data_IF_802942047373
#
_entry.id   IF_802942047373
#
_cell.length_a   1.000
_cell.length_b   1.000
_cell.length_c   1.000
_cell.angle_alpha   90.00
_cell.angle_beta   90.00
_cell.angle_gamma   90.00
#
_symmetry.space_group_name_H-M   'P 1'
#
loop_
_entity.id
_entity.type
_entity.pdbx_description
1 polymer ?
#
# COMPACT_ATOMS: atom_id res chain seq x y z
N UNK A 1 40.07 -2.04 17.22
CA UNK A 1 39.96 -1.81 15.90
C UNK A 1 38.89 -2.71 15.12
N UNK A 2 37.90 -1.12 14.51
CA UNK A 2 36.97 -1.49 13.45
C UNK A 2 36.31 -2.81 13.54
N UNK A 3 35.30 -3.06 13.82
CA UNK A 3 34.12 -3.86 12.86
C UNK A 3 33.10 -2.85 12.12
N UNK A 4 33.82 -2.56 10.56
CA UNK A 4 32.97 -1.94 10.14
C UNK A 4 32.42 -3.14 8.97
N UNK A 5 30.60 -3.05 8.83
CA UNK A 5 29.96 -3.51 8.34
C UNK A 5 28.74 -3.70 8.42
N UNK A 6 28.12 -2.50 9.29
CA UNK A 6 26.70 -2.41 9.59
C UNK A 6 26.17 -1.86 9.08
N UNK A 7 26.17 -1.70 7.42
CA UNK A 7 24.86 -0.90 6.55
C UNK A 7 24.46 -2.10 5.61
N UNK A 8 22.96 -1.80 5.85
CA UNK A 8 22.30 -1.27 4.93
C UNK A 8 20.85 -2.02 6.03
N UNK A 9 20.44 -1.29 6.91
CA UNK A 9 18.70 -1.04 6.84
C UNK A 9 18.25 -0.22 6.51
N UNK A 10 17.85 -0.04 5.00
CA UNK A 10 17.35 0.84 4.35
C UNK A 10 16.04 0.84 5.38
N UNK A 11 15.36 2.32 5.93
CA UNK A 11 14.31 3.00 5.97
C UNK A 11 14.01 3.16 4.98
N UNK A 12 13.39 2.11 4.53
CA UNK A 12 12.63 2.33 2.65
C UNK A 12 11.10 2.25 3.31
N UNK A 13 10.57 2.73 2.66
CA UNK A 13 8.55 2.33 2.52
C UNK A 13 8.52 1.17 1.14
N UNK A 14 7.35 0.36 1.92
CA UNK A 14 7.28 -0.73 0.67
C UNK A 14 5.77 0.07 -0.03
N UNK A 15 5.93 -0.06 -1.80
CA UNK A 15 4.71 0.43 -2.73
C UNK A 15 4.34 -1.41 -3.27
N UNK A 16 2.95 -1.26 -3.02
CA UNK A 16 1.98 -2.28 -3.79
C UNK A 16 1.19 -1.89 -4.21
N UNK A 17 0.53 -2.32 -5.84
CA UNK A 17 -0.66 -2.34 -6.29
C UNK A 17 -1.95 -3.33 -5.34
N UNK A 18 -2.84 -2.84 -4.73
CA UNK A 18 -3.73 -3.80 -4.07
C UNK A 18 -4.60 -4.20 -5.10
N UNK A 19 -5.19 -3.69 -6.15
CA UNK A 19 -6.29 -3.72 -6.76
C UNK A 19 -5.35 -5.23 -7.76
N UNK A 20 -6.71 -6.00 -8.33
CA UNK A 20 -6.05 -6.77 -9.81
C UNK A 20 -5.65 -6.27 -10.84
N UNK A 21 -4.10 -6.70 -11.46
CA UNK A 21 -4.45 -6.27 -12.45
C UNK A 21 -5.22 -6.58 -13.87
N UNK A 22 -5.29 -5.11 -14.30
CA UNK A 22 -6.17 -5.25 -15.74
C UNK A 22 -6.69 -3.98 -15.80
N UNK A 23 -8.03 -3.90 -16.63
CA UNK A 23 -8.52 -2.86 -16.77
C UNK A 23 -9.67 -2.23 -15.99
N UNK A 24 -9.36 -1.38 -15.16
CA UNK A 24 -10.27 -0.90 -13.91
C UNK A 24 -10.90 0.42 -13.91
N UNK A 25 -11.90 0.89 -13.67
CA UNK A 25 -12.33 2.66 -13.12
C UNK A 25 -11.39 3.20 -12.10
N UNK A 26 -11.14 2.43 -11.09
CA UNK A 26 -9.74 2.84 -10.63
C UNK A 26 -8.96 1.70 -9.59
N UNK A 27 -7.65 1.70 -9.93
CA UNK A 27 -6.49 1.30 -9.48
C UNK A 27 -6.33 1.71 -7.55
N UNK A 28 -5.79 0.78 -6.45
CA UNK A 28 -5.08 1.42 -5.23
C UNK A 28 -3.75 0.91 -4.80
N UNK A 29 -2.50 2.02 -5.43
CA UNK A 29 -1.18 2.01 -4.60
C UNK A 29 -1.43 2.13 -3.15
N UNK A 30 -0.77 1.51 -2.41
CA UNK A 30 -0.83 1.64 -0.90
C UNK A 30 0.95 1.81 -0.98
N UNK A 31 0.97 2.94 -0.28
CA UNK A 31 2.51 2.90 0.53
C UNK A 31 2.57 3.02 1.91
N UNK A 32 3.61 1.66 2.19
CA UNK A 32 4.04 1.75 3.26
C UNK A 32 5.48 1.86 4.35
N UNK A 33 5.44 2.31 5.35
CA UNK A 33 6.90 2.88 5.80
C UNK A 33 6.18 4.15 6.61
N UNK A 34 7.79 4.33 7.52
CA UNK A 34 7.82 5.84 7.88
C UNK A 34 7.27 6.97 7.27
N UNK A 35 8.56 6.98 6.46
CA UNK A 35 8.47 8.25 4.97
C UNK A 35 7.18 8.15 4.35
N UNK A 36 6.42 7.46 4.10
CA UNK A 36 4.87 6.84 3.51
C UNK A 36 4.58 7.91 2.63
N UNK A 37 4.32 8.54 3.34
CA UNK A 37 3.52 10.60 3.60
C UNK A 37 4.15 11.29 2.62
N UNK A 38 5.71 11.19 3.38
CA UNK A 38 6.68 12.43 2.66
C UNK A 38 6.87 11.90 1.44
N UNK A 39 7.33 10.48 1.01
CA UNK A 39 7.28 9.69 -0.31
C UNK A 39 5.83 10.50 -1.61
N UNK A 40 4.72 10.03 -0.80
CA UNK A 40 3.68 10.33 -1.54
C UNK A 40 3.55 12.13 -1.61
N UNK A 41 3.90 13.02 -0.54
CA UNK A 41 3.64 14.24 -1.29
C UNK A 41 4.71 14.72 -1.64
N UNK A 42 5.62 13.92 -2.61
CA UNK A 42 6.67 14.82 -3.55
C UNK A 42 5.95 14.89 -5.05
N UNK A 43 4.95 13.86 -5.25
CA UNK A 43 4.26 13.86 -6.46
C UNK A 43 2.81 14.17 -6.69
N UNK A 44 2.42 14.14 -5.14
CA UNK A 44 0.66 14.75 -4.88
C UNK A 44 0.66 15.62 -4.57
N UNK A 45 0.00 16.40 -6.16
CA UNK A 45 -0.64 17.86 -5.72
C UNK A 45 -1.74 18.11 -5.29
N UNK A 46 -2.34 18.44 -3.76
CA UNK A 46 -3.53 19.07 -3.54
C UNK A 46 -4.02 19.79 -4.85
N UNK A 47 -5.31 19.66 -4.83
CA UNK A 47 -5.93 20.58 -5.71
C UNK A 47 -6.43 21.62 -4.39
N UNK A 48 -6.62 21.28 -3.12
CA UNK A 48 -6.96 22.39 -2.33
C UNK A 48 -5.63 23.01 -1.36
N UNK A 49 -5.73 24.24 -0.27
CA UNK A 49 -4.46 24.79 -0.18
C UNK A 49 -3.71 23.89 0.97
N UNK A 50 -4.17 23.10 1.68
CA UNK A 50 -3.69 21.93 2.61
C UNK A 50 -2.87 21.07 1.81
N UNK A 51 -1.75 20.53 2.36
CA UNK A 51 -0.40 20.14 2.09
C UNK A 51 -0.69 18.40 2.42
N UNK A 52 -0.89 17.56 2.07
CA UNK A 52 -1.08 16.02 2.45
C UNK A 52 -0.62 15.91 3.91
N UNK A 53 1.05 16.64 4.35
CA UNK A 53 1.50 16.56 5.26
C UNK A 53 0.73 17.06 6.59
N UNK A 54 -0.48 17.81 6.72
CA UNK A 54 -1.18 18.82 7.47
C UNK A 54 -2.53 17.56 7.94
N UNK A 55 -2.64 16.86 7.18
CA UNK A 55 -4.19 16.62 6.88
C UNK A 55 -4.08 15.38 8.04
N UNK A 56 -5.53 15.07 9.25
CA UNK A 56 -5.34 14.00 9.70
C UNK A 56 -5.72 12.67 9.11
N UNK A 57 -5.56 11.42 9.78
CA UNK A 57 -5.36 10.45 8.95
C UNK A 57 -7.30 10.35 8.84
N UNK A 58 -7.25 9.45 7.76
CA UNK A 58 -8.36 9.25 7.20
C UNK A 58 -9.41 9.92 6.13
N UNK A 59 -8.53 11.03 6.29
CA UNK A 59 -9.54 12.47 5.51
C UNK A 59 -8.58 11.93 4.13
N UNK A 60 -9.56 12.33 2.76
CA UNK A 60 -9.60 11.80 1.85
C UNK A 60 -9.41 13.25 0.81
N UNK A 61 -8.16 13.38 0.24
CA UNK A 61 -7.50 14.53 -0.18
C UNK A 61 -7.64 14.23 -2.03
N UNK A 62 -8.24 14.98 -2.63
CA UNK A 62 -7.87 15.36 -3.46
C UNK A 62 -7.35 16.01 -4.75
N UNK A 63 -6.89 15.46 -5.59
CA UNK A 63 -5.38 16.23 -6.48
C UNK A 63 -4.91 15.88 -7.90
N UNK A 64 -4.06 16.29 -8.23
CA UNK A 64 -2.89 15.99 -9.14
C UNK A 64 -1.44 14.97 -8.71
N UNK A 65 -1.36 14.17 -9.45
CA UNK A 65 -0.28 13.17 -9.36
C UNK A 65 0.51 13.77 -10.65
N UNK A 66 1.96 13.99 -10.36
CA UNK A 66 3.17 14.49 -11.14
C UNK A 66 4.31 15.60 -10.88
N UNK A 67 5.31 15.59 -11.22
CA UNK A 67 6.08 16.65 -10.71
C UNK A 67 5.98 17.70 -11.99
N UNK A 68 5.65 17.85 -13.54
CA UNK A 68 5.98 18.78 -14.29
C UNK A 68 4.19 19.15 -14.94
N UNK A 69 4.74 20.26 -15.61
CA UNK A 69 3.23 21.01 -16.51
C UNK A 69 2.72 20.09 -17.53
N UNK A 70 3.28 18.86 -17.91
CA UNK A 70 2.07 17.60 -18.95
C UNK A 70 1.07 17.45 -17.73
N UNK A 71 -0.06 16.94 -18.30
CA UNK A 71 -1.19 16.63 -17.61
C UNK A 71 -0.95 15.52 -16.86
N UNK A 72 -0.87 15.56 -15.39
CA UNK A 72 -0.81 14.88 -14.31
C UNK A 72 -2.21 13.73 -14.32
N UNK A 73 -1.75 12.75 -13.63
CA UNK A 73 -2.92 11.97 -13.18
C UNK A 73 -3.84 12.72 -11.91
N UNK A 74 -5.32 12.86 -12.25
CA UNK A 74 -6.04 12.97 -11.34
C UNK A 74 -6.61 11.73 -10.06
N UNK A 75 -6.31 12.04 -9.03
CA UNK A 75 -6.52 10.79 -8.14
C UNK A 75 -6.70 11.17 -6.92
N UNK A 76 -7.20 10.61 -5.94
CA UNK A 76 -7.24 11.00 -4.67
C UNK A 76 -6.64 10.24 -3.83
N UNK A 77 -5.91 10.41 -2.65
CA UNK A 77 -4.35 10.06 -1.52
C UNK A 77 -5.62 10.48 -0.44
N UNK A 78 -5.42 9.07 0.45
CA UNK A 78 -6.17 8.91 1.72
C UNK A 78 -4.63 8.56 2.91
N UNK A 79 -4.34 9.29 3.93
CA UNK A 79 -3.43 8.37 4.82
C UNK A 79 -4.13 7.38 5.77
N UNK A 80 -3.92 6.26 5.56
CA UNK A 80 -4.84 5.77 6.70
C UNK A 80 -4.43 5.62 7.99
N UNK A 81 -3.41 5.73 8.30
CA UNK A 81 -2.36 6.16 9.16
C UNK A 81 -1.20 6.74 9.54
N UNK A 82 -0.32 6.66 10.26
CA UNK A 82 0.92 7.25 10.54
C UNK A 82 1.75 6.87 9.58
N UNK A 83 1.44 5.45 9.21
CA UNK A 83 3.00 5.05 8.44
C UNK A 83 2.03 4.22 6.85
N UNK A 84 0.70 4.12 6.91
CA UNK A 84 0.04 4.30 5.48
C UNK A 84 -0.62 4.79 4.58
N UNK A 85 -0.11 4.93 3.29
CA UNK A 85 -1.07 5.73 2.62
C UNK A 85 -1.62 5.05 1.32
N UNK A 86 -2.74 5.53 0.89
CA UNK A 86 -3.54 4.86 -0.04
C UNK A 86 -3.70 6.29 -1.00
N UNK A 87 -2.70 5.35 -2.53
CA UNK A 87 -3.16 6.67 -3.53
C UNK A 87 -4.02 5.62 -4.40
N UNK A 88 -5.13 6.28 -5.09
CA UNK A 88 -6.41 5.50 -5.94
C UNK A 88 -6.08 6.56 -7.01
N UNK A 89 -5.95 6.11 -8.41
CA UNK A 89 -5.80 6.66 -9.53
C UNK A 89 -6.64 5.78 -10.14
N UNK A 90 -6.84 5.94 -11.71
CA UNK A 90 -7.47 5.63 -12.58
C UNK A 90 -6.97 4.07 -12.60
N UNK A 91 -7.32 2.70 -13.04
CA UNK A 91 -7.67 1.25 -13.36
C UNK A 91 -6.67 1.44 -14.22
N UNK A 92 -6.20 2.16 -15.19
CA UNK A 92 -5.39 1.52 -16.31
C UNK A 92 -3.82 1.44 -16.10
N UNK A 93 -3.46 0.30 -16.39
CA UNK A 93 -1.72 0.08 -16.47
C UNK A 93 -1.09 0.78 -16.52
N UNK A 94 -0.86 1.87 -17.52
CA UNK A 94 0.00 3.18 -17.40
C UNK A 94 0.08 4.14 -16.12
N UNK A 95 -0.76 4.29 -15.93
CA UNK A 95 -1.19 5.32 -14.31
C UNK A 95 -0.74 4.68 -13.16
N UNK A 96 -1.08 3.11 -12.70
CA UNK A 96 -0.46 2.65 -11.75
C UNK A 96 1.27 2.70 -11.88
N UNK A 97 1.80 1.62 -13.41
CA UNK A 97 2.82 1.88 -13.58
C UNK A 97 4.06 3.10 -13.68
N UNK A 98 3.15 3.98 -13.67
CA UNK A 98 3.63 5.40 -13.49
C UNK A 98 4.34 6.02 -12.07
N UNK A 99 2.83 6.17 -11.19
CA UNK A 99 3.03 5.65 -10.12
C UNK A 99 4.07 4.74 -8.88
N UNK A 100 3.78 3.63 -9.49
CA UNK A 100 5.26 2.79 -9.01
C UNK A 100 6.36 3.10 -9.13
N UNK A 101 6.40 3.32 -10.65
CA UNK A 101 8.16 4.40 -10.53
C UNK A 101 7.97 5.07 -10.41
N UNK A 102 7.58 6.27 -9.68
CA UNK A 102 7.63 7.57 -9.21
C UNK A 102 8.58 6.99 -8.02
N UNK A 103 7.50 6.63 -7.06
CA UNK A 103 7.50 6.06 -5.88
C UNK A 103 9.05 5.41 -5.80
N UNK A 104 9.38 4.60 -6.82
CA UNK A 104 10.53 3.67 -6.69
C UNK A 104 11.65 4.62 -6.81
N UNK A 105 11.77 5.65 -7.34
CA UNK A 105 12.78 7.06 -8.14
C UNK A 105 12.80 7.42 -6.54
N UNK A 106 11.86 7.34 -5.38
CA UNK A 106 12.40 8.01 -4.02
C UNK A 106 13.11 6.79 -2.92
N UNK A 107 13.21 5.83 -3.37
CA UNK A 107 13.33 4.83 -2.71
C UNK A 107 12.49 3.75 -2.47
N UNK A 108 11.14 3.99 -2.32
CA UNK A 108 10.42 2.81 -1.74
C UNK A 108 10.90 1.56 -2.86
N UNK A 109 10.53 0.42 -1.85
CA UNK A 109 10.58 -1.16 -2.74
C UNK A 109 9.30 -1.01 -3.42
N UNK A 110 9.00 -1.28 -4.58
CA UNK A 110 7.78 -2.02 -5.15
C UNK A 110 7.68 -3.08 -5.03
N UNK A 111 6.72 -3.85 -4.19
CA UNK A 111 6.53 -5.14 -3.75
C UNK A 111 4.91 -5.83 -4.82
N UNK A 112 4.96 -7.09 -5.00
CA UNK A 112 3.64 -7.88 -4.84
C UNK A 112 2.72 -7.58 -3.90
N UNK A 113 1.20 -7.73 -4.32
CA UNK A 113 0.35 -7.64 -3.10
C UNK A 113 0.49 -8.44 -2.54
N UNK A 114 0.55 -10.13 -2.73
CA UNK A 114 0.62 -10.99 -1.86
C UNK A 114 2.33 -10.67 -0.76
N UNK A 115 3.45 -10.41 -1.47
CA UNK A 115 5.04 -9.77 -0.67
C UNK A 115 4.36 -8.31 0.42
N UNK A 116 3.44 -7.31 0.16
CA UNK A 116 2.66 -6.89 0.64
C UNK A 116 2.13 -7.54 1.82
N UNK A 117 1.18 -7.81 1.94
CA UNK A 117 0.29 -8.48 2.97
C UNK A 117 1.60 -9.77 3.79
N UNK A 118 2.31 -10.25 3.34
CA UNK A 118 3.27 -10.70 3.92
C UNK A 118 4.13 -10.22 5.18
N UNK A 119 4.42 -8.89 4.20
CA UNK A 119 5.43 -8.06 5.41
C UNK A 119 4.68 -7.11 6.09
N UNK A 120 3.29 -6.88 6.02
CA UNK A 120 2.34 -6.54 6.86
C UNK A 120 1.57 -6.48 8.34
N UNK A 121 1.51 -8.32 8.09
CA UNK A 121 0.93 -9.33 8.97
C UNK A 121 1.96 -9.98 9.59
N UNK A 122 2.38 -10.23 10.36
CA UNK A 122 3.56 -10.67 11.57
C UNK A 122 3.04 -12.48 11.55
N UNK A 123 2.03 -12.79 11.42
CA UNK A 123 1.07 -14.21 11.87
C UNK A 123 0.98 -14.66 10.53
N UNK A 124 1.89 -15.28 9.97
CA UNK A 124 2.14 -16.15 8.93
C UNK A 124 0.49 -16.62 8.34
N UNK A 125 -0.16 -17.60 9.33
CA UNK A 125 -1.82 -17.86 9.77
C UNK A 125 -2.81 -16.95 8.77
N UNK A 126 -2.50 -15.76 9.74
CA UNK A 126 -3.65 -14.70 9.03
C UNK A 126 -3.24 -14.36 7.93
N UNK A 127 -1.45 -14.10 7.31
CA UNK A 127 -1.33 -13.65 5.95
C UNK A 127 -1.48 -14.66 4.99
N UNK A 128 -1.78 -16.11 5.08
CA UNK A 128 -1.98 -16.49 4.32
C UNK A 128 -3.48 -16.68 4.16
N UNK A 129 -4.17 -16.66 5.32
CA UNK A 129 -5.76 -16.58 5.75
C UNK A 129 -6.24 -15.47 4.69
N UNK A 130 -5.78 -14.10 4.64
CA UNK A 130 -5.97 -13.18 3.65
C UNK A 130 -5.87 -13.44 2.51
N UNK A 131 -4.66 -13.81 2.37
CA UNK A 131 -4.00 -14.04 0.33
C UNK A 131 -5.35 -14.94 0.05
N UNK A 132 -5.98 -15.79 0.94
CA UNK A 132 -6.42 -17.07 0.03
C UNK A 132 -7.88 -16.24 -0.14
N UNK A 133 -8.38 -15.38 1.52
CA UNK A 133 -9.85 -14.58 0.89
C UNK A 133 -9.58 -14.32 -0.18
N UNK A 134 -8.83 -13.34 -0.80
CA UNK A 134 -8.88 -12.50 -1.46
C UNK A 134 -9.47 -13.57 -3.04
N UNK A 135 -9.09 -14.59 -3.16
CA UNK A 135 -9.11 -15.54 -3.75
C UNK A 135 -10.29 -16.49 -3.90
N UNK A 136 -10.97 -16.44 -2.86
CA UNK A 136 -12.01 -17.61 -2.13
C UNK A 136 -13.25 -17.37 -3.57
N UNK A 137 -13.63 -18.64 -4.06
CA UNK A 137 -14.82 -18.44 -4.91
C UNK A 137 -16.08 -18.96 -4.75
N UNK A 138 -16.13 -19.47 -3.56
CA UNK A 138 -17.18 -19.89 -2.81
C UNK A 138 -17.44 -19.06 -1.34
N UNK A 139 -18.95 -19.21 -0.88
CA UNK A 139 -19.22 -18.33 0.22
C UNK A 139 -18.09 -18.92 1.61
N UNK A 140 -18.88 -20.62 1.33
CA UNK A 140 -18.26 -21.70 2.19
C UNK A 140 -16.32 -21.69 2.99
N UNK A 141 -16.13 -21.43 1.27
CA UNK A 141 -14.45 -20.97 1.17
C UNK A 141 -13.94 -19.96 2.22
N UNK A 142 -14.75 -18.58 2.16
CA UNK A 142 -14.46 -17.39 2.37
C UNK A 142 -15.41 -17.12 3.82
N UNK A 143 -16.10 -18.32 4.30
CA UNK A 143 -16.62 -18.24 5.89
C UNK A 143 -15.61 -18.87 6.51
N UNK A 144 -14.68 -20.07 6.13
CA UNK A 144 -13.67 -20.50 7.18
C UNK A 144 -12.84 -19.87 7.16
N UNK A 145 -11.95 -18.78 6.12
CA UNK A 145 -10.97 -18.64 6.11
C UNK A 145 -11.56 -17.18 6.87
N UNK A 146 -12.57 -16.25 6.95
CA UNK A 146 -12.66 -15.16 8.02
C UNK A 146 -12.75 -16.11 9.77
N UNK A 147 -13.00 -17.29 9.89
CA UNK A 147 -12.70 -17.80 11.20
C UNK A 147 -11.52 -18.13 11.28
N UNK A 148 -10.47 -18.06 10.46
CA UNK A 148 -9.25 -18.22 10.83
C UNK A 148 -8.32 -16.50 11.15
N UNK A 149 -9.02 -15.96 9.70
CA UNK A 149 -8.80 -14.85 10.43
C UNK A 149 -9.23 -14.32 11.69
N UNK A 150 -10.09 -14.45 12.65
CA UNK A 150 -10.36 -14.39 13.84
C UNK A 150 -9.84 -15.35 14.52
N UNK A 151 -8.60 -15.86 14.27
CA UNK A 151 -7.87 -17.09 15.83
C UNK A 151 -8.60 -18.40 15.80
N UNK A 152 -9.93 -18.75 14.88
CA UNK A 152 -10.26 -20.32 15.06
C UNK A 152 -9.05 -21.35 15.21
N UNK A 153 -7.69 -21.46 14.27
CA UNK A 153 -6.94 -21.87 14.42
C UNK A 153 -6.18 -21.96 15.84
N UNK A 154 -5.55 -20.64 16.06
CA UNK A 154 -4.96 -20.09 17.25
C UNK A 154 -5.36 -20.97 18.85
N UNK A 155 -6.60 -20.76 18.71
CA UNK A 155 -7.19 -21.31 19.82
C UNK A 155 -7.15 -22.47 19.97
N UNK A 156 -7.04 -23.12 18.86
CA UNK A 156 -7.24 -24.78 18.94
C UNK A 156 -5.70 -25.36 19.02
N UNK A 157 -4.87 -24.53 18.84
CA UNK A 157 -3.09 -24.58 19.63
C UNK A 157 -3.33 -24.64 20.80
N UNK A 158 -3.68 -24.07 21.43
CA UNK A 158 -3.55 -23.35 22.87
C UNK A 158 -4.52 -24.23 23.68
N UNK A 159 -5.11 -25.01 23.19
CA UNK A 159 -6.15 -25.79 23.98
C UNK A 159 -5.57 -27.22 24.52
#
# INVERSE_FOLDING_TARGET
MNRTGQQDESRGCLAACLTPSGRGAIATVVVWGVDARQCVSRFFQPAGKRPLSERPPREIAFGVWGTDDCRGEELVVCCRDDATVEVQCHGGRAAVERILADLASQGCRVVSSSEWITSRYADAVEAAARGALSQATTERTAAILLDQLRGAWRRELTR
#
